data_IF_361242177030
#
_entry.id   IF_361242177030
#
_cell.length_a   1.000
_cell.length_b   1.000
_cell.length_c   1.000
_cell.angle_alpha   90.00
_cell.angle_beta   90.00
_cell.angle_gamma   90.00
#
_symmetry.space_group_name_H-M   'P 1'
#
loop_
_entity.id
_entity.type
_entity.pdbx_description
1 polymer ?
#
# COMPACT_ATOMS: atom_id res chain seq x y z
N UNK A 1 66.84 -17.50 -31.09
CA UNK A 1 66.12 -17.30 -30.40
C UNK A 1 64.90 -15.91 -30.05
N UNK A 2 64.40 -15.54 -30.98
CA UNK A 2 63.58 -14.20 -31.41
C UNK A 2 62.43 -14.12 -30.12
N UNK A 3 62.87 -13.49 -29.08
CA UNK A 3 61.55 -13.09 -28.55
C UNK A 3 60.57 -12.14 -29.09
N UNK A 4 59.58 -13.04 -29.67
CA UNK A 4 58.15 -12.29 -30.33
C UNK A 4 57.81 -11.53 -28.80
N UNK A 5 58.26 -10.72 -28.18
CA UNK A 5 57.49 -9.75 -27.47
C UNK A 5 56.29 -9.22 -27.97
N UNK A 6 55.13 -9.61 -27.27
CA UNK A 6 53.70 -9.25 -27.35
C UNK A 6 53.15 -7.94 -27.96
N UNK A 7 52.89 -9.05 -29.26
CA UNK A 7 52.31 -8.33 -30.62
C UNK A 7 50.88 -7.38 -30.35
N UNK A 8 50.95 -6.22 -30.26
CA UNK A 8 49.42 -5.57 -29.99
C UNK A 8 48.86 -6.15 -31.01
N UNK A 9 47.94 -6.85 -30.67
CA UNK A 9 46.37 -7.21 -31.43
C UNK A 9 45.49 -6.17 -31.77
N UNK A 10 45.39 -5.58 -32.64
CA UNK A 10 44.61 -4.45 -33.39
C UNK A 10 43.72 -5.10 -34.53
N UNK A 11 43.53 -6.26 -34.57
CA UNK A 11 42.00 -7.18 -34.83
C UNK A 11 42.41 -7.30 -36.29
N UNK A 12 43.90 -7.26 -36.77
CA UNK A 12 44.11 -7.45 -38.08
C UNK A 12 45.25 -9.12 -38.29
N UNK A 13 45.17 -9.43 -37.30
CA UNK A 13 45.83 -11.15 -37.16
C UNK A 13 45.00 -12.07 -36.96
N UNK A 14 45.07 -13.39 -37.05
CA UNK A 14 44.44 -14.42 -37.45
C UNK A 14 44.64 -15.19 -35.40
N UNK A 15 45.09 -14.88 -35.06
CA UNK A 15 45.83 -15.37 -33.62
C UNK A 15 46.82 -14.14 -32.81
N UNK A 16 45.92 -14.11 -31.94
CA UNK A 16 46.55 -13.16 -30.78
C UNK A 16 47.81 -14.14 -30.14
N UNK A 17 48.79 -13.49 -29.90
CA UNK A 17 49.74 -14.18 -28.86
C UNK A 17 49.24 -14.70 -27.71
N UNK A 18 49.81 -16.24 -27.32
CA UNK A 18 49.46 -16.89 -26.15
C UNK A 18 49.77 -16.62 -25.05
N UNK A 19 50.47 -15.96 -24.94
CA UNK A 19 50.51 -14.34 -23.38
C UNK A 19 49.47 -13.72 -23.22
N UNK A 20 48.75 -12.96 -23.92
CA UNK A 20 47.80 -12.39 -24.24
C UNK A 20 46.66 -12.81 -23.87
N UNK A 21 46.34 -14.44 -24.92
CA UNK A 21 45.47 -15.34 -24.78
C UNK A 21 45.25 -15.94 -23.26
N UNK A 22 46.23 -16.17 -22.67
CA UNK A 22 45.83 -16.56 -21.43
C UNK A 22 45.13 -15.41 -20.36
N UNK A 23 46.33 -14.22 -20.44
CA UNK A 23 45.40 -12.69 -19.55
C UNK A 23 44.77 -12.49 -19.57
N UNK A 24 43.83 -12.88 -21.51
CA UNK A 24 42.44 -11.98 -21.49
C UNK A 24 41.64 -13.32 -21.37
N UNK A 25 41.64 -14.43 -21.29
CA UNK A 25 41.10 -15.62 -20.31
C UNK A 25 40.98 -15.45 -19.02
N UNK A 26 41.88 -15.60 -18.57
CA UNK A 26 41.81 -14.93 -16.76
C UNK A 26 41.37 -14.04 -16.50
N UNK A 27 41.39 -12.95 -16.95
CA UNK A 27 40.53 -11.84 -17.01
C UNK A 27 38.93 -12.23 -17.28
N UNK A 28 38.82 -12.38 -17.98
CA UNK A 28 36.94 -12.82 -18.36
C UNK A 28 36.68 -13.69 -17.45
N UNK A 29 37.26 -15.09 -17.15
CA UNK A 29 37.30 -16.19 -15.74
C UNK A 29 36.86 -14.88 -14.78
N UNK A 30 37.93 -14.87 -14.07
CA UNK A 30 37.76 -13.71 -13.15
C UNK A 30 36.50 -12.84 -13.06
N UNK A 31 36.47 -12.26 -14.19
CA UNK A 31 35.12 -11.24 -14.26
C UNK A 31 33.63 -11.75 -13.70
N UNK A 32 34.07 -13.24 -14.93
CA UNK A 32 32.45 -13.64 -14.64
C UNK A 32 32.11 -14.65 -13.23
N UNK A 33 33.41 -14.98 -12.83
CA UNK A 33 33.42 -15.71 -11.07
C UNK A 33 32.70 -14.17 -10.34
N UNK A 34 32.97 -12.87 -10.92
CA UNK A 34 32.43 -12.05 -10.00
C UNK A 34 31.37 -11.88 -9.78
N UNK A 35 30.86 -11.35 -11.34
CA UNK A 35 29.74 -11.33 -11.44
C UNK A 35 28.85 -12.39 -10.85
N UNK A 36 28.98 -13.23 -10.82
CA UNK A 36 28.38 -14.92 -10.56
C UNK A 36 28.02 -14.84 -8.93
N UNK A 37 29.32 -14.28 -8.15
CA UNK A 37 29.18 -13.95 -6.65
C UNK A 37 28.74 -12.44 -6.63
N UNK A 38 28.72 -11.64 -6.99
CA UNK A 38 27.95 -10.19 -6.72
C UNK A 38 26.10 -10.79 -7.12
N UNK A 39 26.07 -11.80 -8.41
CA UNK A 39 24.77 -12.29 -8.01
C UNK A 39 23.97 -13.27 -7.57
N UNK A 40 24.68 -13.73 -6.91
CA UNK A 40 24.59 -14.99 -5.76
C UNK A 40 24.16 -14.25 -4.24
N UNK A 41 24.95 -13.26 -4.24
CA UNK A 41 24.84 -12.35 -2.75
C UNK A 41 23.29 -11.23 -3.19
N UNK A 42 23.24 -10.64 -4.15
CA UNK A 42 21.70 -9.87 -4.08
C UNK A 42 20.89 -10.86 -4.06
N UNK A 43 20.75 -11.40 -4.98
CA UNK A 43 19.73 -13.18 -4.53
C UNK A 43 19.42 -13.30 -3.00
N UNK A 44 20.30 -13.57 -2.43
CA UNK A 44 20.33 -14.26 -0.26
C UNK A 44 20.06 -12.76 0.02
N UNK A 45 20.36 -11.59 -0.13
CA UNK A 45 19.92 -10.50 0.71
C UNK A 45 19.48 -9.56 -0.06
N UNK A 46 18.07 -10.06 -0.84
CA UNK A 46 17.08 -9.84 -1.49
C UNK A 46 15.71 -9.96 0.03
N UNK A 47 15.30 -8.85 0.86
CA UNK A 47 14.49 -9.50 1.38
C UNK A 47 13.04 -9.77 0.57
N UNK A 48 12.53 -11.44 0.58
CA UNK A 48 11.02 -11.60 0.65
C UNK A 48 10.01 -10.54 1.00
N UNK A 49 9.40 -10.03 -0.29
CA UNK A 49 7.78 -8.91 0.08
C UNK A 49 7.36 -10.18 0.72
N UNK A 50 6.60 -9.67 1.75
CA UNK A 50 5.42 -10.58 2.97
C UNK A 50 4.43 -10.73 1.86
N UNK A 51 4.00 -11.46 2.03
CA UNK A 51 2.43 -12.60 1.24
C UNK A 51 1.51 -11.03 1.27
N UNK A 52 1.41 -10.31 -0.07
CA UNK A 52 0.60 -9.75 -0.33
C UNK A 52 -0.26 -10.17 -1.45
N UNK A 53 -1.50 -10.33 -1.47
CA UNK A 53 -2.17 -10.63 -2.77
C UNK A 53 -3.30 -9.61 -2.99
N UNK A 54 -2.94 -9.68 -4.61
CA UNK A 54 -4.11 -8.77 -5.58
C UNK A 54 -4.56 -9.60 -6.33
N UNK A 55 -5.89 -10.03 -6.21
CA UNK A 55 -6.76 -10.97 -6.81
C UNK A 55 -7.27 -10.41 -8.46
N UNK A 56 -6.43 -10.12 -9.24
CA UNK A 56 -6.66 -9.07 -10.75
C UNK A 56 -7.50 -10.04 -11.84
N UNK A 57 -7.46 -11.03 -11.41
CA UNK A 57 -8.01 -11.88 -12.82
C UNK A 57 -9.79 -12.43 -12.02
N UNK A 58 -9.43 -12.65 -10.64
CA UNK A 58 -10.65 -12.98 -10.09
C UNK A 58 -11.79 -12.20 -9.82
N UNK A 59 -13.16 -12.26 -9.95
CA UNK A 59 -13.82 -11.61 -8.96
C UNK A 59 -14.47 -12.48 -7.73
N UNK A 60 -14.88 -11.31 -6.42
CA UNK A 60 -14.82 -12.31 -5.11
C UNK A 60 -16.09 -11.42 -5.37
N UNK A 61 -17.77 -11.68 -4.88
CA UNK A 61 -18.78 -11.86 -4.43
C UNK A 61 -18.66 -11.36 -2.93
N UNK A 62 -18.91 -10.60 -2.21
CA UNK A 62 -19.01 -9.88 -1.01
C UNK A 62 -20.12 -9.60 -0.61
N UNK A 63 -20.96 -10.16 0.40
CA UNK A 63 -21.70 -9.49 1.33
C UNK A 63 -21.76 -9.14 2.47
N UNK A 64 -22.12 -8.04 2.62
CA UNK A 64 -22.06 -7.03 4.61
C UNK A 64 -22.64 -5.51 4.41
N UNK A 65 -22.29 -5.58 5.55
CA UNK A 65 -23.23 -4.52 5.94
C UNK A 65 -22.46 -3.15 5.48
N UNK A 66 -23.04 -2.41 4.69
CA UNK A 66 -22.54 -1.21 4.20
C UNK A 66 -22.10 -0.04 5.25
N UNK A 67 -20.66 0.84 5.24
CA UNK A 67 -20.83 2.07 6.29
C UNK A 67 -19.99 2.97 5.26
N UNK A 68 -20.40 4.14 5.57
CA UNK A 68 -20.17 5.28 4.30
C UNK A 68 -18.99 5.86 4.87
N UNK A 69 -18.46 6.15 6.25
CA UNK A 69 -17.69 6.74 6.86
C UNK A 69 -17.13 5.42 7.72
N UNK A 70 -15.87 6.15 8.38
CA UNK A 70 -14.99 7.95 7.70
C UNK A 70 -14.75 7.53 6.26
N UNK A 71 -14.53 6.35 5.69
CA UNK A 71 -14.72 5.41 4.34
C UNK A 71 -15.38 4.42 3.94
N UNK A 72 -15.96 4.38 2.56
CA UNK A 72 -16.33 3.23 2.15
C UNK A 72 -16.24 2.23 2.73
N UNK A 73 -16.85 1.26 3.24
CA UNK A 73 -16.13 -0.08 4.01
C UNK A 73 -17.52 -0.57 4.30
N UNK A 74 -17.37 -2.16 3.81
CA UNK A 74 -18.42 -3.33 4.41
C UNK A 74 -17.90 -4.17 5.38
N UNK A 75 -18.88 -4.11 6.41
CA UNK A 75 -18.62 -4.73 7.63
C UNK A 75 -19.05 -6.26 7.68
N UNK A 76 -18.28 -7.11 7.22
CA UNK A 76 -18.52 -8.83 6.98
C UNK A 76 -18.60 -9.79 8.37
N UNK A 77 -19.20 -10.17 8.48
CA UNK A 77 -19.02 -11.72 9.65
C UNK A 77 -18.16 -12.57 9.05
N UNK A 78 -17.41 -12.67 9.77
CA UNK A 78 -15.74 -13.96 9.27
C UNK A 78 -16.63 -15.41 10.47
N UNK A 79 -16.72 -15.05 11.83
CA UNK A 79 -16.90 -16.19 12.57
C UNK A 79 -18.13 -15.57 13.49
N UNK A 80 -18.58 -16.79 14.86
CA UNK A 80 -19.47 -16.38 15.62
C UNK A 80 -18.77 -14.71 16.14
N UNK A 81 -19.65 -13.96 16.16
CA UNK A 81 -19.46 -12.31 16.98
C UNK A 81 -18.06 -12.28 16.63
N UNK A 82 -17.44 -12.31 15.30
CA UNK A 82 -16.09 -11.29 14.81
C UNK A 82 -16.68 -10.96 13.34
N UNK A 83 -16.26 -10.00 13.28
CA UNK A 83 -16.21 -9.23 11.95
C UNK A 83 -14.66 -8.35 11.61
N UNK A 84 -15.09 -8.53 10.36
CA UNK A 84 -13.83 -7.25 9.67
C UNK A 84 -14.31 -5.98 8.56
N UNK A 85 -13.75 -4.85 8.55
CA UNK A 85 -14.23 -4.07 8.11
C UNK A 85 -13.33 -4.38 6.72
N UNK A 86 -13.61 -4.19 5.39
CA UNK A 86 -13.45 -4.69 4.07
C UNK A 86 -13.08 -3.03 3.65
N UNK A 87 -12.34 -2.94 3.07
CA UNK A 87 -12.16 -1.17 2.53
C UNK A 87 -12.44 -1.36 1.32
N UNK A 88 -13.40 -0.42 0.75
CA UNK A 88 -14.12 -0.37 -0.55
C UNK A 88 -13.15 0.92 -1.32
N UNK A 89 -12.60 0.03 -2.40
CA UNK A 89 -12.01 1.52 -3.47
C UNK A 89 -12.37 0.48 -4.59
N UNK A 90 -12.09 2.27 -5.67
CA UNK A 90 -12.76 1.86 -7.20
C UNK A 90 -11.60 1.92 -8.08
N UNK A 91 -11.96 1.29 -9.29
CA UNK A 91 -10.73 1.17 -10.44
C UNK A 91 -9.99 1.82 -10.30
N UNK A 92 -8.25 1.70 -10.92
CA UNK A 92 -6.98 2.42 -11.23
C UNK A 92 -6.83 3.65 -9.90
N UNK A 93 -7.02 4.61 -9.69
CA UNK A 93 -6.72 5.48 -8.67
C UNK A 93 -7.88 6.38 -7.95
N UNK A 94 -9.14 5.95 -8.19
CA UNK A 94 -10.24 5.94 -7.61
C UNK A 94 -10.86 5.46 -6.27
N UNK A 95 -11.73 6.32 -5.58
CA UNK A 95 -12.03 5.41 -4.70
C UNK A 95 -13.60 5.06 -4.96
N UNK A 96 -14.14 4.49 -4.01
CA UNK A 96 -15.50 3.73 -4.66
C UNK A 96 -16.63 4.76 -4.80
N UNK A 97 -16.54 5.83 -4.08
CA UNK A 97 -17.61 6.85 -4.92
C UNK A 97 -18.07 6.80 -5.98
N UNK A 98 -17.82 6.86 -6.92
CA UNK A 98 -17.98 6.67 -8.20
C UNK A 98 -18.82 5.87 -8.79
N UNK A 99 -18.54 4.64 -7.64
CA UNK A 99 -19.03 3.52 -8.42
C UNK A 99 -20.36 3.19 -7.79
N UNK A 100 -20.31 3.46 -6.28
CA UNK A 100 -21.11 3.64 -5.33
C UNK A 100 -22.86 4.36 -6.18
N UNK A 101 -22.59 5.41 -6.40
CA UNK A 101 -23.28 6.66 -6.81
C UNK A 101 -24.41 6.39 -7.60
N UNK A 102 -24.81 5.47 -8.55
CA UNK A 102 -26.00 4.50 -8.66
C UNK A 102 -26.91 4.25 -7.52
N UNK A 103 -26.27 3.54 -6.84
CA UNK A 103 -27.05 2.69 -5.93
C UNK A 103 -27.58 3.59 -4.03
N UNK A 104 -26.64 4.84 -4.83
CA UNK A 104 -27.10 5.91 -3.71
C UNK A 104 -27.94 6.58 -3.55
N UNK A 105 -28.37 6.70 -5.21
CA UNK A 105 -29.50 7.30 -5.52
C UNK A 105 -30.84 6.83 -5.87
N UNK A 106 -30.61 5.48 -5.94
CA UNK A 106 -31.68 4.23 -6.01
C UNK A 106 -32.07 4.22 -4.39
N UNK A 107 -31.13 4.32 -3.05
CA UNK A 107 -31.57 3.80 -1.76
C UNK A 107 -31.26 5.67 -0.99
N UNK A 108 -32.31 6.31 -0.35
CA UNK A 108 -31.79 7.20 0.14
C UNK A 108 -31.17 7.37 1.50
N UNK A 109 -30.87 5.52 2.54
CA UNK A 109 -30.41 5.82 3.33
C UNK A 109 -29.74 4.09 3.20
N UNK A 110 -28.43 3.96 2.29
CA UNK A 110 -27.66 3.24 1.86
C UNK A 110 -26.75 2.35 3.43
N UNK A 111 -26.33 3.42 3.89
CA UNK A 111 -25.42 3.08 5.17
C UNK A 111 -26.19 2.39 6.22
N UNK A 112 -25.64 1.50 6.31
CA UNK A 112 -26.91 0.22 7.86
C UNK A 112 -27.49 -0.71 7.26
N UNK A 113 -27.19 -0.96 5.59
CA UNK A 113 -28.11 -1.37 4.68
C UNK A 113 -26.78 -3.04 4.12
N UNK A 114 -27.55 -4.29 3.94
CA UNK A 114 -26.97 -5.30 3.49
C UNK A 114 -26.73 -5.10 2.15
N UNK A 115 -25.73 -5.43 1.67
CA UNK A 115 -24.98 -5.38 -0.20
C UNK A 115 -24.43 -6.23 -0.35
N UNK A 116 -23.85 -6.49 -1.73
CA UNK A 116 -23.21 -7.74 -1.91
C UNK A 116 -23.09 -6.65 -3.15
N UNK A 117 -21.42 -7.06 -3.04
CA UNK A 117 -20.19 -6.31 -3.80
C UNK A 117 -19.78 -7.47 -4.70
N UNK A 118 -19.52 -7.38 -6.04
CA UNK A 118 -18.20 -8.19 -6.49
C UNK A 118 -17.43 -7.18 -7.00
N UNK A 119 -15.99 -7.56 -6.93
CA UNK A 119 -14.91 -7.18 -7.30
C UNK A 119 -13.62 -8.31 -6.67
N UNK A 120 -12.20 -7.30 -7.24
CA UNK A 120 -10.95 -8.00 -6.56
C UNK A 120 -10.89 -7.87 -5.42
N UNK A 121 -10.25 -8.88 -4.75
CA UNK A 121 -9.64 -8.85 -3.21
C UNK A 121 -8.29 -8.13 -3.59
N UNK A 122 -7.87 -7.56 -2.26
CA UNK A 122 -6.52 -7.18 -2.10
C UNK A 122 -6.20 -7.60 -0.79
N UNK A 123 -5.53 -7.99 0.14
CA UNK A 123 -4.91 -8.09 1.21
C UNK A 123 -3.55 -8.73 1.83
N UNK A 124 -3.48 -8.10 2.63
CA UNK A 124 -2.46 -7.68 3.32
C UNK A 124 -2.18 -7.80 4.64
N UNK A 125 -1.00 -8.55 5.38
CA UNK A 125 -1.00 -8.69 6.74
C UNK A 125 -2.15 -8.60 7.69
N UNK A 126 -3.39 -9.15 7.35
CA UNK A 126 -4.27 -8.82 8.07
C UNK A 126 -5.78 -8.12 7.94
N UNK A 127 -5.26 -7.06 6.36
CA UNK A 127 -5.97 -6.19 6.39
C UNK A 127 -6.82 -6.84 5.16
N UNK A 128 -7.69 -6.11 4.67
CA UNK A 128 -8.46 -7.06 3.15
C UNK A 128 -9.32 -5.56 2.45
N UNK A 129 -9.00 -5.15 1.31
CA UNK A 129 -9.57 -4.36 0.57
C UNK A 129 -10.66 -5.00 -0.26
N UNK A 130 -11.49 -4.39 -0.83
CA UNK A 130 -12.33 -4.99 -2.20
C UNK A 130 -12.52 -3.53 -3.40
N UNK A 131 -11.57 -4.34 -4.37
CA UNK A 131 -11.36 -2.85 -6.00
C UNK A 131 -13.15 -3.50 -6.37
N UNK A 132 -13.89 -2.34 -6.86
CA UNK A 132 -15.08 -2.38 -7.31
C UNK A 132 -14.42 -1.94 -9.25
N UNK A 133 -14.74 -3.03 -9.81
CA UNK A 133 -14.94 -2.54 -11.22
C UNK A 133 -15.60 -1.86 -12.16
N UNK A 134 -16.95 -2.37 -11.39
CA UNK A 134 -17.97 -2.12 -12.52
C UNK A 134 -19.76 -2.16 -10.86
N UNK A 135 -20.08 -0.94 -11.27
CA UNK A 135 -21.17 -0.62 -10.60
C UNK A 135 -22.51 -1.45 -10.48
N UNK A 136 -22.49 -1.93 -11.70
CA UNK A 136 -23.79 -3.20 -11.99
C UNK A 136 -23.29 -4.25 -10.90
N UNK A 137 -22.38 -4.52 -10.99
CA UNK A 137 -21.96 -4.94 -9.82
C UNK A 137 -22.16 -5.14 -8.50
N UNK A 138 -22.71 -3.94 -7.87
CA UNK A 138 -23.50 -3.61 -6.51
C UNK A 138 -24.85 -4.03 -6.45
N UNK A 139 -25.10 -4.67 -5.49
CA UNK A 139 -27.04 -4.96 -5.66
C UNK A 139 -27.33 -4.96 -4.30
N UNK A 140 -27.87 -4.46 -3.26
CA UNK A 140 -29.01 -4.41 -2.10
C UNK A 140 -29.17 -5.42 -1.78
N UNK A 141 -29.25 -6.14 -1.09
CA UNK A 141 -29.51 -7.25 -0.38
C UNK A 141 -30.77 -7.22 0.70
N UNK A 142 -30.62 -6.17 1.62
CA UNK A 142 -31.70 -5.57 2.22
C UNK A 142 -31.13 -4.61 3.02
N UNK A 143 -32.52 -3.71 3.43
CA UNK A 143 -32.77 -2.06 3.50
C UNK A 143 -32.07 -2.16 4.54
N UNK A 144 -31.53 -0.85 5.57
CA UNK A 144 -31.08 -1.30 6.83
C UNK A 144 -32.58 -0.59 7.33
N UNK A 145 -32.16 -1.62 8.73
CA UNK A 145 -33.27 -1.61 9.44
C UNK A 145 -32.81 -0.98 10.96
N UNK A 146 -33.44 -0.51 11.63
CA UNK A 146 -33.02 0.55 12.38
C UNK A 146 -31.97 0.27 13.75
N UNK A 147 -31.31 -0.99 13.52
CA UNK A 147 -30.15 -1.33 14.09
C UNK A 147 -29.37 -0.59 14.31
N UNK A 148 -28.94 -0.17 15.72
CA UNK A 148 -27.81 0.83 16.36
C UNK A 148 -26.41 0.45 14.98
N UNK A 149 -26.20 1.11 14.44
CA UNK A 149 -24.57 1.07 14.19
C UNK A 149 -23.81 0.64 15.35
N UNK A 150 -22.92 -0.39 14.87
CA UNK A 150 -21.70 -0.64 16.36
C UNK A 150 -21.04 0.87 16.33
N UNK A 151 -21.19 1.18 17.89
CA UNK A 151 -20.34 2.35 18.51
C UNK A 151 -18.71 2.09 18.25
N UNK A 152 -18.26 2.83 17.65
CA UNK A 152 -16.72 3.01 17.52
C UNK A 152 -16.30 3.27 18.91
N UNK A 153 -15.58 2.92 19.53
CA UNK A 153 -14.60 3.06 20.63
C UNK A 153 -13.67 3.84 20.87
N UNK A 154 -13.86 5.01 20.85
CA UNK A 154 -12.45 5.41 21.11
C UNK A 154 -11.58 4.76 22.59
N UNK A 155 -10.53 4.42 22.40
CA UNK A 155 -8.92 3.34 22.69
C UNK A 155 -8.28 4.34 23.46
N UNK A 156 -7.62 5.11 23.11
CA UNK A 156 -6.95 6.18 23.29
C UNK A 156 -6.59 7.98 22.91
N UNK A 157 -6.94 8.61 23.39
CA UNK A 157 -6.50 10.27 23.20
C UNK A 157 -4.88 10.37 23.25
N UNK A 158 -4.84 11.47 22.69
CA UNK A 158 -3.53 12.19 22.22
C UNK A 158 -2.24 11.71 21.77
N UNK A 159 -2.25 10.38 21.51
CA UNK A 159 -1.51 9.17 20.63
C UNK A 159 -1.10 9.67 19.45
N UNK A 160 1.11 9.71 19.85
CA UNK A 160 1.93 10.28 19.00
C UNK A 160 2.31 8.85 18.38
N UNK A 161 2.60 8.82 17.26
CA UNK A 161 2.45 8.13 15.61
C UNK A 161 3.45 8.41 15.55
N UNK A 162 4.65 7.37 14.64
CA UNK A 162 5.56 7.78 13.65
C UNK A 162 5.46 6.60 12.85
N UNK A 163 5.30 7.16 11.40
CA UNK A 163 4.99 6.11 10.66
C UNK A 163 5.11 7.13 9.39
N UNK A 164 4.63 6.44 7.94
CA UNK A 164 4.84 6.82 6.74
C UNK A 164 2.90 6.63 6.12
N UNK A 165 2.57 7.78 5.75
CA UNK A 165 1.04 7.73 5.28
C UNK A 165 0.82 7.42 3.66
N UNK A 166 0.55 6.25 3.55
CA UNK A 166 0.46 5.36 2.11
C UNK A 166 -0.71 5.41 1.79
N UNK A 167 -0.80 5.18 0.07
CA UNK A 167 -1.96 4.57 -0.37
C UNK A 167 -2.25 3.24 -0.05
N UNK A 168 -3.32 2.65 0.29
CA UNK A 168 -3.07 1.29 0.89
C UNK A 168 -3.44 0.06 -0.44
N UNK A 169 -3.84 0.74 -1.08
CA UNK A 169 -4.26 -0.25 -2.20
C UNK A 169 -2.72 -0.38 -3.00
N UNK A 170 -1.83 0.61 -3.23
CA UNK A 170 -0.25 0.22 -3.49
C UNK A 170 0.16 -0.80 -2.49
N UNK A 171 0.33 0.32 -1.34
CA UNK A 171 1.07 -0.91 -0.27
C UNK A 171 1.04 -2.25 0.00
N UNK A 172 -0.40 -1.84 -0.07
CA UNK A 172 -1.06 -3.65 0.30
C UNK A 172 -1.20 -4.82 -0.62
N UNK A 173 -1.06 -4.19 -1.94
CA UNK A 173 -1.20 -5.34 -3.13
C UNK A 173 -0.58 -4.72 -4.23
N UNK A 174 -0.80 -4.26 -5.55
CA UNK A 174 -0.31 -3.86 -6.26
C UNK A 174 1.40 -3.23 -6.67
N UNK A 175 1.84 -2.49 -5.60
CA UNK A 175 3.26 -2.04 -6.23
C UNK A 175 4.04 -2.61 -4.48
N UNK A 176 5.22 -2.51 -4.76
CA UNK A 176 6.49 -2.96 -4.22
C UNK A 176 7.57 -2.46 -4.31
N UNK A 177 8.49 -1.38 -4.12
CA UNK A 177 7.95 -0.78 -2.42
C UNK A 177 6.58 -0.25 -2.71
N UNK A 178 5.37 0.05 -1.78
CA UNK A 178 4.53 0.73 -2.04
C UNK A 178 4.22 2.04 -1.17
N UNK A 179 5.74 2.39 -0.72
CA UNK A 179 6.21 3.23 0.29
C UNK A 179 7.30 4.35 0.12
N UNK A 180 7.50 5.30 0.41
CA UNK A 180 8.63 5.83 0.42
C UNK A 180 9.14 6.74 -0.78
N UNK A 181 10.00 7.30 -1.03
CA UNK A 181 10.16 8.44 -1.75
C UNK A 181 9.99 7.95 -3.46
N UNK A 182 10.34 6.59 -4.01
CA UNK A 182 9.93 6.02 -4.88
C UNK A 182 8.32 6.07 -5.39
N UNK A 183 7.27 5.38 -4.07
CA UNK A 183 5.67 5.57 -4.61
C UNK A 183 5.31 6.84 -4.23
N UNK A 184 5.97 8.01 -4.00
CA UNK A 184 4.86 9.04 -3.50
C UNK A 184 4.25 9.78 -4.64
N UNK A 185 4.64 10.21 -5.79
CA UNK A 185 4.25 10.24 -6.79
C UNK A 185 2.62 9.21 -7.22
N UNK A 186 2.64 8.21 -6.95
CA UNK A 186 1.69 7.49 -7.24
C UNK A 186 1.00 7.53 -6.35
N UNK A 187 1.29 7.19 -4.87
CA UNK A 187 0.20 7.74 -3.39
C UNK A 187 -0.05 8.90 -3.38
N UNK A 188 0.34 9.77 -3.72
CA UNK A 188 -0.26 11.31 -4.10
C UNK A 188 -1.58 11.34 -4.66
N UNK A 189 -1.14 10.51 -5.94
CA UNK A 189 -2.58 10.83 -7.23
C UNK A 189 -3.40 9.90 -6.62
N UNK A 190 -2.95 8.60 -6.11
CA UNK A 190 -4.12 8.00 -5.63
C UNK A 190 -5.02 8.33 -4.56
N UNK A 191 -4.78 9.22 -3.62
CA UNK A 191 -4.83 9.37 -2.30
C UNK A 191 -5.83 11.12 -2.82
N UNK A 192 -5.45 11.75 -3.55
CA UNK A 192 -6.23 12.93 -4.44
C UNK A 192 -7.34 12.05 -5.32
N UNK A 193 -7.42 11.02 -5.40
CA UNK A 193 -8.27 10.33 -6.39
C UNK A 193 -9.50 10.17 -5.41
N UNK A 194 -9.53 10.06 -4.32
CA UNK A 194 -10.37 9.64 -3.11
C UNK A 194 -10.00 8.38 -2.40
N UNK A 195 -8.63 7.49 -3.09
CA UNK A 195 -8.29 6.38 -2.05
C UNK A 195 -7.89 6.82 -0.55
N UNK A 196 -7.99 6.17 0.45
CA UNK A 196 -8.71 6.51 1.65
C UNK A 196 -6.45 6.46 2.14
N UNK A 197 -5.87 7.63 2.79
CA UNK A 197 -4.79 7.84 3.13
C UNK A 197 -4.77 6.81 4.57
N UNK A 198 -3.67 6.24 4.60
CA UNK A 198 -3.68 5.37 5.85
C UNK A 198 -2.01 5.38 6.15
N UNK A 199 -1.76 5.74 7.61
CA UNK A 199 -0.10 6.38 8.34
C UNK A 199 -0.31 4.56 8.55
N UNK A 200 0.97 3.44 8.17
CA UNK A 200 1.75 2.26 8.65
C UNK A 200 2.86 2.86 9.38
N UNK A 201 3.09 2.71 10.30
CA UNK A 201 3.90 2.18 11.58
C UNK A 201 3.92 1.13 11.44
N UNK A 202 5.76 1.00 11.87
CA UNK A 202 5.89 -0.35 12.30
C UNK A 202 7.14 -0.59 13.29
N UNK A 203 6.92 -1.24 14.57
CA UNK A 203 7.59 -1.30 15.37
C UNK A 203 9.20 -1.81 15.93
N UNK A 204 9.56 -2.09 16.85
CA UNK A 204 11.14 -2.42 17.13
C UNK A 204 11.00 -4.03 16.42
N UNK A 205 10.00 -4.55 16.51
CA UNK A 205 9.90 -5.82 16.22
C UNK A 205 9.22 -6.25 14.77
N UNK A 206 9.29 -5.21 14.03
CA UNK A 206 8.95 -5.29 12.70
C UNK A 206 7.22 -5.57 12.37
N UNK A 207 6.77 -5.08 13.31
CA UNK A 207 4.98 -5.57 13.13
C UNK A 207 4.70 -4.12 12.97
N UNK A 208 4.19 -4.41 11.72
CA UNK A 208 3.36 -2.96 11.18
C UNK A 208 1.15 -2.84 11.68
N UNK A 209 1.40 -1.57 12.03
CA UNK A 209 0.04 -1.58 12.25
C UNK A 209 -0.25 -0.41 11.52
N UNK A 210 -1.79 -0.26 10.92
CA UNK A 210 -2.34 0.55 9.76
C UNK A 210 -3.49 1.29 10.46
N UNK A 211 -3.40 2.78 10.42
CA UNK A 211 -4.61 3.53 10.57
C UNK A 211 -4.84 4.63 9.82
N UNK A 212 -6.49 4.62 9.79
CA UNK A 212 -7.50 5.32 8.06
C UNK A 212 -7.33 6.82 9.25
N UNK A 213 -6.88 7.95 8.37
CA UNK A 213 -6.39 9.16 8.40
C UNK A 213 -7.77 9.94 8.20
N UNK A 214 -8.23 10.92 9.48
CA UNK A 214 -9.38 11.57 9.53
C UNK A 214 -8.96 12.77 10.04
N UNK A 215 -10.03 13.74 9.87
CA UNK A 215 -10.08 14.57 11.05
C UNK A 215 -9.98 14.81 12.26
N UNK A 216 -10.36 15.27 13.11
CA UNK A 216 -10.96 15.02 14.72
C UNK A 216 -12.13 14.83 14.04
N UNK A 217 -12.96 14.88 14.17
CA UNK A 217 -14.57 15.19 13.43
C UNK A 217 -15.04 13.46 12.71
N UNK A 218 -14.00 12.88 12.60
CA UNK A 218 -13.99 11.65 11.71
C UNK A 218 -14.07 11.70 10.10
N UNK A 219 -14.39 12.72 9.87
CA UNK A 219 -14.16 13.18 8.00
C UNK A 219 -13.33 12.83 7.44
N UNK A 220 -13.26 12.32 5.87
CA UNK A 220 -11.83 12.51 5.14
C UNK A 220 -11.18 13.46 4.90
N UNK A 221 -10.11 13.56 4.89
CA UNK A 221 -8.82 14.57 4.94
C UNK A 221 -8.41 14.69 3.36
N UNK A 222 -8.34 13.30 2.41
CA UNK A 222 -7.67 13.26 1.34
C UNK A 222 -6.89 14.58 0.58
N UNK A 223 -7.53 15.56 0.25
CA UNK A 223 -6.71 16.63 0.04
C UNK A 223 -5.66 17.32 1.26
N UNK A 224 -6.19 17.91 1.79
CA UNK A 224 -5.26 18.20 3.01
C UNK A 224 -3.77 17.50 3.84
N UNK A 225 -3.68 16.06 3.31
CA UNK A 225 -2.79 14.89 3.91
C UNK A 225 -1.48 14.98 2.92
N UNK A 226 -2.15 15.83 1.31
CA UNK A 226 -1.13 14.96 0.24
C UNK A 226 0.06 15.78 0.12
N UNK A 227 0.60 16.82 1.11
CA UNK A 227 2.20 17.54 1.50
C UNK A 227 2.66 16.26 2.05
N UNK A 228 1.82 15.55 2.81
CA UNK A 228 2.83 14.93 3.79
C UNK A 228 2.78 12.98 3.56
N UNK A 229 2.48 12.52 2.41
CA UNK A 229 2.15 11.25 1.38
C UNK A 229 3.93 11.00 1.11
N UNK A 230 3.70 10.07 1.76
CA UNK A 230 5.33 9.13 1.04
C UNK A 230 6.68 9.91 1.96
N UNK A 231 6.76 9.90 3.09
CA UNK A 231 7.40 11.00 3.98
C UNK A 231 7.23 10.31 5.43
N UNK A 232 8.34 9.75 6.02
CA UNK A 232 8.62 10.36 7.65
C UNK A 232 7.95 10.86 8.26
N UNK A 233 6.75 10.90 9.16
CA UNK A 233 5.98 11.65 9.93
C UNK A 233 5.62 11.05 11.03
N UNK A 234 5.49 12.39 12.00
CA UNK A 234 4.86 12.38 13.49
C UNK A 234 3.59 12.67 13.16
N UNK A 235 2.61 11.77 13.81
CA UNK A 235 1.27 12.47 13.77
C UNK A 235 0.97 12.40 15.03
N UNK A 236 0.30 13.20 15.64
CA UNK A 236 -0.73 13.39 16.89
C UNK A 236 -2.54 13.51 16.77
N UNK A 237 -2.77 12.29 17.57
CA UNK A 237 -4.35 12.30 17.50
C UNK A 237 -4.92 11.16 18.27
N UNK A 238 -5.72 11.04 18.00
CA UNK A 238 -7.06 10.40 19.02
C UNK A 238 -7.42 9.00 18.46
N UNK A 239 -7.39 7.77 18.57
CA UNK A 239 -7.13 6.23 18.01
C UNK A 239 -8.56 5.95 18.49
N UNK A 240 -9.42 5.44 17.28
CA UNK A 240 -10.92 4.64 17.49
C UNK A 240 -10.68 3.86 16.86
N UNK A 241 -11.04 2.31 17.26
CA UNK A 241 -11.29 1.01 16.64
C UNK A 241 -12.68 1.01 15.96
N UNK A 242 -12.42 0.40 14.70
CA UNK A 242 -13.13 -0.14 13.94
C UNK A 242 -13.17 -1.22 13.50
N UNK A 243 -13.70 -2.40 14.29
CA UNK A 243 -13.53 -3.85 14.13
C UNK A 243 -12.03 -4.03 14.14
N UNK A 244 -11.59 -4.83 12.94
CA UNK A 244 -9.85 -4.60 12.23
C UNK A 244 -8.83 -3.59 11.99
N UNK A 245 -9.57 -2.81 11.92
CA UNK A 245 -9.22 -1.26 11.46
C UNK A 245 -9.44 -0.12 12.49
N UNK A 246 -7.90 0.43 12.56
CA UNK A 246 -7.82 2.05 13.79
C UNK A 246 -8.20 2.84 12.82
N UNK A 247 -8.90 3.74 13.26
CA UNK A 247 -8.82 5.22 13.35
C UNK A 247 -8.24 6.09 13.29
N UNK A 248 -7.38 6.74 12.74
CA UNK A 248 -6.65 7.82 13.64
C UNK A 248 -7.15 9.72 13.19
N UNK A 249 -7.75 10.14 14.38
CA UNK A 249 -8.34 11.16 14.39
C UNK A 249 -7.25 12.66 14.27
N UNK A 250 -7.22 13.19 13.54
CA UNK A 250 -5.78 14.55 13.81
C UNK A 250 -6.43 15.55 13.02
N UNK A 251 -5.39 16.65 14.05
CA UNK A 251 -5.23 17.83 13.16
C UNK A 251 -4.02 17.77 12.22
N UNK A 252 -4.37 18.10 11.02
CA UNK A 252 -3.57 18.34 9.97
C UNK A 252 -2.13 19.37 10.16
N UNK A 253 -2.60 20.65 11.28
CA UNK A 253 -1.46 21.47 10.92
C UNK A 253 -0.37 20.78 12.41
N UNK A 254 -0.64 19.76 12.69
CA UNK A 254 0.34 19.47 13.52
C UNK A 254 0.76 18.21 13.27
N UNK A 255 1.09 17.69 12.06
CA UNK A 255 1.98 17.02 11.65
C UNK A 255 3.31 17.50 11.32
N UNK A 256 4.31 16.72 12.23
CA UNK A 256 5.33 16.75 11.69
C UNK A 256 6.14 15.86 10.47
N UNK A 257 6.71 17.01 9.91
CA UNK A 257 7.65 16.35 8.86
C UNK A 257 9.22 15.92 9.00
N UNK A 258 9.31 14.55 9.22
CA UNK A 258 10.79 14.26 10.45
C UNK A 258 11.76 14.41 9.32
N UNK A 259 11.94 14.74 7.89
CA UNK A 259 12.53 14.43 7.08
C UNK A 259 13.16 16.13 7.07
N UNK A 260 12.74 16.94 7.56
CA UNK A 260 13.13 18.45 7.23
C UNK A 260 14.66 18.46 8.41
N UNK A 261 15.80 18.63 7.71
CA UNK A 261 16.73 19.00 8.42
C UNK A 261 16.18 20.35 9.83
N UNK A 262 16.42 19.88 10.84
CA UNK A 262 16.45 20.99 11.98
C UNK A 262 17.14 22.54 11.13
N UNK A 263 16.69 23.01 11.33
CA UNK A 263 17.07 24.82 10.41
C UNK A 263 18.59 24.71 11.11
N UNK A 264 19.75 24.57 10.02
CA UNK A 264 21.19 24.59 10.76
C UNK A 264 21.13 26.40 10.56
N UNK A 265 21.38 26.99 11.83
CA UNK A 265 21.48 28.16 11.68
C UNK A 265 22.69 28.26 11.52
#
# INVERSE_FOLDING_TARGET
MENKEDDFYIGYVDNISVKTKKTVTNFVFFGILTLITIAVIFAFTQNTFKNSTFELTTNTKIMGVYHEMPYPMLKVKTAENTFKNILLLGFGKSSANPFLKKIRNEISQLSGSMVSIEGNLIYYNGKTLLQITNDEKITLVEKANSQKLPQTKSLVKDMELKGEIIDPKCYFGVMKPGKGKIHRSCAVLCISGGIPPVLATTDENNISEYYLITDLKGNPINKKILPYIGKPSLLTGNIVQLEDWYQLQIDVNTIKDLNRPSKIY
#
